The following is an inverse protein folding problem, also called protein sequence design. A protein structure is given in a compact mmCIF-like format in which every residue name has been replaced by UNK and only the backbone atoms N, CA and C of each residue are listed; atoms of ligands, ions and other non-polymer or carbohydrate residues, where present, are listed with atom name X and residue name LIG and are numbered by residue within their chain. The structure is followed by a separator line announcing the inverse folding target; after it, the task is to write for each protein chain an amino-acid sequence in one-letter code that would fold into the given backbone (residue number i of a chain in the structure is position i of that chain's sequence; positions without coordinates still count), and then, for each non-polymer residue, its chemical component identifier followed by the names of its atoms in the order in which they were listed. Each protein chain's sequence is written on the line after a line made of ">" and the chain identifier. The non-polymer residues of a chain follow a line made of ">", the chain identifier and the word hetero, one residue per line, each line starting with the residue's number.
data_IF_632735458670
#
_entry.id   IF_632735458670
#
_cell.length_a   1.000
_cell.length_b   1.000
_cell.length_c   1.000
_cell.angle_alpha   90.00
_cell.angle_beta   90.00
_cell.angle_gamma   90.00
#
_symmetry.space_group_name_H-M   'P 1'
#
loop_
_entity.id
_entity.type
_entity.pdbx_description
1 polymer ?
#
# COMPACT_ATOMS: atom_id res chain seq x y z
N UNK A 1 4.03 22.06 -25.13
CA UNK A 1 3.46 20.93 -25.55
C UNK A 1 1.76 21.63 -26.41
N UNK A 2 1.72 22.10 -27.51
CA UNK A 2 0.21 22.41 -28.10
C UNK A 2 -0.81 22.12 -28.12
N UNK A 3 -2.10 22.20 -28.55
CA UNK A 3 -3.19 21.61 -27.75
C UNK A 3 -3.31 20.15 -28.86
N UNK A 4 -2.56 20.83 -30.20
CA UNK A 4 -2.92 19.45 -31.37
C UNK A 4 -1.36 18.06 -31.01
N UNK A 5 -0.51 18.41 -30.26
CA UNK A 5 0.34 17.34 -29.76
C UNK A 5 -0.13 16.77 -28.19
N UNK A 6 -1.17 17.31 -27.58
CA UNK A 6 -1.78 16.48 -26.40
C UNK A 6 -3.16 15.73 -26.90
N UNK A 7 -3.94 16.13 -28.54
CA UNK A 7 -4.46 15.27 -28.98
C UNK A 7 -4.40 13.78 -29.68
N UNK A 8 -2.80 13.35 -29.48
CA UNK A 8 -1.88 12.19 -29.49
C UNK A 8 -1.04 11.64 -28.52
N UNK A 9 -1.38 11.90 -27.55
CA UNK A 9 -0.36 12.10 -26.23
C UNK A 9 -1.58 10.75 -25.41
N UNK A 10 -0.73 9.58 -24.90
CA UNK A 10 -1.66 8.66 -24.06
C UNK A 10 -2.33 9.35 -22.89
N UNK A 11 -3.58 9.57 -22.30
CA UNK A 11 -4.08 10.02 -20.98
C UNK A 11 -4.30 8.79 -19.95
N UNK A 12 -3.90 9.09 -18.95
CA UNK A 12 -4.15 7.71 -17.88
C UNK A 12 -4.69 8.34 -16.84
N UNK A 13 -6.02 8.33 -16.74
CA UNK A 13 -6.69 8.59 -15.12
C UNK A 13 -6.65 7.73 -14.11
N UNK A 14 -5.66 7.98 -13.06
CA UNK A 14 -6.00 7.65 -11.81
C UNK A 14 -7.04 7.59 -10.84
N UNK A 15 -8.21 6.37 -9.91
CA UNK A 15 -9.35 7.09 -9.44
C UNK A 15 -8.66 5.93 -8.23
N UNK A 16 -8.54 6.96 -7.24
CA UNK A 16 -8.10 6.02 -5.83
C UNK A 16 -8.63 7.25 -4.76
N UNK A 17 -8.02 6.80 -4.00
CA UNK A 17 -8.53 7.90 -2.11
C UNK A 17 -7.53 8.88 -2.48
N UNK A 18 -8.42 9.89 -2.09
CA UNK A 18 -7.34 11.47 -1.26
C UNK A 18 -7.08 11.59 -0.19
N UNK A 19 -6.75 12.96 -0.38
CA UNK A 19 -5.98 13.17 1.46
C UNK A 19 -7.00 13.31 2.42
N UNK A 20 -8.27 13.58 2.33
CA UNK A 20 -9.70 13.25 3.32
C UNK A 20 -9.56 11.82 4.05
N UNK A 21 -8.97 10.44 3.41
CA UNK A 21 -8.96 9.75 4.25
C UNK A 21 -7.14 9.31 3.79
N UNK A 22 -6.50 9.98 4.28
CA UNK A 22 -4.64 9.40 4.13
C UNK A 22 -4.49 8.43 4.77
N UNK A 23 -3.89 6.83 3.56
CA UNK A 23 -3.78 6.10 4.17
C UNK A 23 -2.96 5.49 3.05
N UNK A 24 -2.41 4.55 3.03
CA UNK A 24 -1.05 3.47 2.20
C UNK A 24 -1.58 3.88 0.90
N UNK A 25 -3.12 3.67 0.74
CA UNK A 25 -3.53 3.97 -1.23
C UNK A 25 -3.66 5.59 -1.55
N UNK A 26 -4.05 6.64 -0.46
CA UNK A 26 -3.91 7.84 -1.05
C UNK A 26 -2.51 8.42 -1.46
N UNK A 27 -1.47 7.67 -0.72
CA UNK A 27 -0.18 7.78 -1.20
C UNK A 27 0.17 6.81 -2.29
N UNK A 28 -0.34 5.72 -2.77
CA UNK A 28 0.27 5.19 -3.56
C UNK A 28 -0.48 5.64 -4.74
N UNK A 29 -1.84 5.93 -5.14
CA UNK A 29 -2.45 6.81 -5.76
C UNK A 29 -1.93 8.38 -6.25
N UNK A 30 -1.44 8.82 -5.69
CA UNK A 30 -0.56 10.23 -5.92
C UNK A 30 0.86 9.99 -6.82
N UNK A 31 1.62 9.06 -5.78
CA UNK A 31 3.08 8.35 -6.75
C UNK A 31 2.52 7.53 -8.11
N UNK A 32 1.28 6.70 -8.22
CA UNK A 32 0.99 6.00 -9.56
C UNK A 32 0.91 7.49 -10.84
N UNK A 33 0.36 8.17 -10.22
CA UNK A 33 -0.33 8.71 -10.76
C UNK A 33 0.96 10.06 -11.10
N UNK A 34 1.96 10.82 -10.40
CA UNK A 34 3.28 11.23 -10.62
C UNK A 34 4.33 10.56 -11.29
N UNK A 35 4.35 9.41 -10.99
CA UNK A 35 5.47 8.45 -12.17
C UNK A 35 4.73 8.42 -13.40
N UNK A 36 3.43 8.11 -14.07
CA UNK A 36 3.17 8.00 -14.98
C UNK A 36 3.05 9.25 -15.81
N UNK A 37 2.38 10.64 -14.71
CA UNK A 37 3.00 11.94 -15.29
C UNK A 37 4.07 12.12 -16.16
N UNK A 38 4.83 11.71 -15.82
CA UNK A 38 6.81 11.11 -16.15
C UNK A 38 6.83 10.40 -17.74
N UNK A 39 5.85 9.45 -17.66
CA UNK A 39 5.35 9.08 -18.99
C UNK A 39 4.80 9.44 -20.11
N UNK A 40 3.55 9.91 -19.61
CA UNK A 40 2.11 10.19 -20.26
C UNK A 40 1.37 11.50 -19.75
N UNK A 41 0.43 12.00 -20.24
CA UNK A 41 -0.63 12.70 -19.66
C UNK A 41 -0.81 12.11 -18.67
N UNK A 42 -1.71 12.44 -17.48
CA UNK A 42 -2.00 11.78 -16.13
C UNK A 42 -2.81 13.03 -15.29
N UNK A 43 -3.69 12.41 -15.02
CA UNK A 43 -4.92 13.28 -14.11
C UNK A 43 -5.31 11.99 -12.94
N UNK A 44 -5.27 12.64 -11.91
CA UNK A 44 -6.02 11.99 -10.57
C UNK A 44 -7.90 12.38 -10.31
N UNK A 45 -8.38 11.31 -9.83
CA UNK A 45 -9.82 11.50 -9.86
C UNK A 45 -10.22 10.91 -8.34
N UNK A 46 -10.50 11.81 -7.53
CA UNK A 46 -9.91 11.29 -6.01
C UNK A 46 -11.50 11.24 -5.02
N UNK A 47 -11.61 9.72 -4.10
CA UNK A 47 -12.64 10.08 -3.77
C UNK A 47 -12.73 11.15 -2.33
N UNK A 48 -13.51 11.60 -2.41
CA UNK A 48 -13.04 12.66 -0.94
C UNK A 48 -14.03 12.10 0.21
N UNK A 49 -15.09 11.12 0.18
CA UNK A 49 -15.98 10.97 1.22
C UNK A 49 -16.00 9.80 1.00
N UNK A 50 -16.17 8.42 1.47
CA UNK A 50 -16.58 7.06 1.52
C UNK A 50 -17.67 7.25 2.56
N UNK A 51 -17.49 6.10 3.29
CA UNK A 51 -19.10 5.80 4.45
C UNK A 51 -18.41 7.14 5.63
N UNK A 52 -19.80 7.38 6.25
CA UNK A 52 -19.98 8.21 7.30
C UNK A 52 -18.98 8.33 7.92
N UNK A 53 -18.70 8.91 8.83
CA UNK A 53 -16.86 9.03 9.58
C UNK A 53 -17.51 7.89 10.78
N UNK A 54 -18.46 7.98 11.74
CA UNK A 54 -18.77 6.77 12.31
C UNK A 54 -18.78 5.39 11.94
N UNK A 55 -19.01 5.06 11.01
CA UNK A 55 -18.68 3.87 10.03
C UNK A 55 -17.44 3.09 9.64
N UNK A 56 -16.34 4.10 10.00
CA UNK A 56 -15.13 3.89 9.27
C UNK A 56 -13.99 4.04 10.91
N UNK A 57 -13.51 2.64 10.52
CA UNK A 57 -12.36 2.36 11.64
C UNK A 57 -11.43 3.80 11.86
N UNK A 58 -10.76 4.15 12.66
CA UNK A 58 -9.81 5.18 12.84
C UNK A 58 -10.68 6.74 12.35
N UNK A 59 -11.78 6.76 13.03
CA UNK A 59 -12.36 7.93 12.51
C UNK A 59 -12.14 9.42 12.76
N UNK A 60 -10.88 9.50 13.83
CA UNK A 60 -9.83 10.16 13.83
C UNK A 60 -9.47 11.02 13.15
N UNK A 61 -8.49 10.46 12.15
CA UNK A 61 -7.83 10.49 10.64
C UNK A 61 -8.78 11.65 10.02
N UNK A 62 -10.10 10.89 9.72
CA UNK A 62 -11.14 11.48 8.86
C UNK A 62 -11.01 13.38 8.58
N UNK A 63 -10.40 13.97 7.44
CA UNK A 63 -10.03 14.98 7.68
C UNK A 63 -9.25 15.65 8.27
N UNK A 64 -8.09 15.06 9.20
CA UNK A 64 -7.47 15.33 9.37
C UNK A 64 -6.13 16.13 8.74
N UNK A 65 -5.44 16.99 8.98
CA UNK A 65 -4.03 17.59 8.40
C UNK A 65 -2.75 16.37 9.03
N UNK A 66 -2.86 15.41 8.00
CA UNK A 66 -1.90 14.47 8.53
C UNK A 66 -0.59 14.29 6.87
N UNK A 67 -1.01 15.25 6.57
CA UNK A 67 0.03 15.19 4.82
C UNK A 67 0.23 16.33 4.62
N UNK A 68 1.57 16.65 3.85
CA UNK A 68 1.88 17.82 3.22
C UNK A 68 2.36 17.42 1.70
N UNK A 69 1.86 16.09 1.44
CA UNK A 69 1.96 16.08 0.13
C UNK A 69 1.07 16.30 -0.76
N UNK A 70 1.44 17.40 -2.18
CA UNK A 70 0.48 17.66 -3.15
C UNK A 70 0.96 17.28 -4.32
N UNK A 71 0.14 17.05 -5.06
CA UNK A 71 0.33 16.79 -6.44
C UNK A 71 1.20 17.48 -6.99
N UNK A 72 2.33 17.70 -8.30
CA UNK A 72 2.18 18.39 -8.77
C UNK A 72 1.32 19.18 -10.40
N UNK A 73 1.75 20.22 -10.56
CA UNK A 73 0.88 21.65 -10.85
C UNK A 73 0.41 20.66 -12.82
N UNK A 74 1.45 20.12 -12.93
CA UNK A 74 1.29 19.51 -14.54
C UNK A 74 0.00 18.57 -14.22
N UNK A 75 -0.37 17.87 -12.98
CA UNK A 75 -1.26 16.59 -12.70
C UNK A 75 -2.24 17.30 -12.29
N UNK A 76 -3.64 17.24 -13.58
CA UNK A 76 -5.26 18.09 -12.87
C UNK A 76 -5.41 16.71 -12.15
N UNK A 77 -6.37 17.61 -11.22
CA UNK A 77 -6.82 16.65 -9.87
C UNK A 77 -8.38 17.07 -9.59
N UNK A 78 -9.16 16.21 -9.66
CA UNK A 78 -10.64 16.13 -8.97
C UNK A 78 -10.74 15.76 -7.85
N UNK A 79 -10.02 16.74 -6.42
CA UNK A 79 -10.38 15.68 -4.93
C UNK A 79 -11.57 16.16 -5.03
N UNK A 80 -12.90 15.53 -5.19
CA UNK A 80 -13.94 15.78 -4.88
C UNK A 80 -14.94 15.02 -4.59
N UNK A 81 -14.81 13.52 -4.95
CA UNK A 81 -16.10 12.44 -4.83
C UNK A 81 -16.32 12.59 -3.76
N UNK A 82 -17.39 12.18 -3.90
CA UNK A 82 -18.25 12.18 -2.39
C UNK A 82 -19.01 10.55 -2.55
N UNK A 83 -19.24 9.66 -1.37
CA UNK A 83 -20.05 8.29 -1.46
C UNK A 83 -21.36 8.51 -1.59
N UNK A 84 -21.95 9.45 -1.23
CA UNK A 84 -23.15 9.95 -1.68
C UNK A 84 -23.81 10.57 -2.65
N UNK A 85 -22.60 11.04 -3.58
CA UNK A 85 -22.90 11.01 -4.97
C UNK A 85 -23.28 12.76 -5.69
N UNK A 86 -24.58 13.29 -5.59
CA UNK A 86 -25.15 14.87 -5.45
C UNK A 86 -24.21 15.26 -6.81
N UNK A 87 -23.82 16.29 -6.26
CA UNK A 87 -23.17 17.43 -7.47
C UNK A 87 -22.03 16.72 -7.34
N UNK A 88 -21.38 16.20 -6.73
CA UNK A 88 -19.80 15.59 -6.66
C UNK A 88 -19.65 14.51 -7.87
N UNK A 89 -20.26 13.92 -7.92
CA UNK A 89 -20.35 12.60 -9.25
C UNK A 89 -21.07 13.63 -10.48
N UNK A 90 -21.50 14.65 -10.22
CA UNK A 90 -21.84 15.45 -11.70
C UNK A 90 -20.80 16.04 -12.16
N UNK A 91 -19.52 16.17 -10.97
CA UNK A 91 -18.55 17.17 -11.34
C UNK A 91 -17.36 16.18 -11.40
N UNK A 92 -16.79 15.26 -11.02
CA UNK A 92 -16.54 14.17 -11.71
C UNK A 92 -16.84 13.59 -12.85
N UNK A 93 -17.71 13.38 -13.42
CA UNK A 93 -18.08 13.22 -14.52
C UNK A 93 -17.52 14.31 -15.81
N UNK A 94 -17.67 15.81 -15.45
CA UNK A 94 -17.95 16.69 -16.23
C UNK A 94 -15.62 16.73 -16.04
N UNK A 95 -15.13 16.21 -15.19
CA UNK A 95 -13.97 16.03 -14.85
C UNK A 95 -13.31 15.27 -15.85
N UNK A 96 -13.63 13.82 -16.22
CA UNK A 96 -13.59 12.74 -17.01
C UNK A 96 -13.94 13.37 -18.74
N UNK A 97 -14.60 14.50 -18.95
CA UNK A 97 -15.04 14.59 -20.12
C UNK A 97 -14.03 15.46 -20.43
N UNK A 98 -13.64 16.43 -20.03
CA UNK A 98 -12.72 17.83 -19.25
C UNK A 98 -11.10 16.51 -20.14
N UNK A 99 -10.77 16.38 -19.11
CA UNK A 99 -9.67 15.43 -19.41
C UNK A 99 -9.48 13.98 -20.21
N UNK A 100 -10.72 13.78 -21.05
CA UNK A 100 -10.60 12.47 -21.78
C UNK A 100 -9.67 11.68 -21.78
N UNK A 101 -9.76 10.90 -20.49
CA UNK A 101 -8.43 9.91 -20.26
C UNK A 101 -8.80 8.57 -21.78
N UNK A 102 -7.75 7.96 -22.22
CA UNK A 102 -7.62 6.64 -23.15
C UNK A 102 -7.89 5.54 -21.84
N UNK A 103 -7.69 5.68 -20.66
CA UNK A 103 -7.47 4.60 -19.86
C UNK A 103 -7.89 5.38 -18.46
N UNK A 104 -8.65 4.63 -17.32
CA UNK A 104 -8.48 5.04 -16.58
C UNK A 104 -8.40 3.52 -15.25
N UNK A 105 -7.49 3.69 -14.21
CA UNK A 105 -6.93 2.72 -13.40
C UNK A 105 -7.83 2.81 -12.39
N UNK A 106 -8.98 2.33 -11.37
CA UNK A 106 -9.60 2.53 -10.39
C UNK A 106 -8.69 1.19 -9.88
N UNK A 107 -8.69 1.74 -8.35
CA UNK A 107 -7.48 1.31 -7.20
C UNK A 107 -8.60 0.88 -6.22
N UNK A 108 -8.80 -0.49 -6.15
CA UNK A 108 -9.73 -1.48 -5.20
C UNK A 108 -8.81 -1.31 -3.97
N UNK A 109 -9.40 -0.90 -3.56
CA UNK A 109 -9.22 -1.57 -1.69
C UNK A 109 -10.20 -1.88 -0.77
N UNK A 110 -11.42 -1.61 -0.99
CA UNK A 110 -12.87 -1.17 -0.30
C UNK A 110 -13.82 -1.37 -0.93
N UNK A 111 -14.97 -2.55 -0.36
CA UNK A 111 -16.22 -2.60 -1.13
C UNK A 111 -17.04 -1.24 -1.16
N UNK A 112 -16.64 -0.63 0.25
CA UNK A 112 -17.48 0.94 -0.10
C UNK A 112 -17.39 1.99 -1.03
N UNK A 113 -16.18 1.60 -2.03
CA UNK A 113 -16.04 2.23 -3.39
C UNK A 113 -16.83 1.52 -4.25
N UNK A 114 -17.71 0.51 -4.06
CA UNK A 114 -17.73 -0.01 -5.57
C UNK A 114 -18.91 0.74 -6.10
N UNK A 115 -20.05 0.88 -5.74
CA UNK A 115 -21.28 1.73 -6.23
C UNK A 115 -20.64 2.83 -7.43
N UNK A 116 -19.52 3.13 -6.71
CA UNK A 116 -19.18 4.79 -7.59
C UNK A 116 -18.04 4.26 -8.63
N UNK A 117 -17.97 3.45 -8.37
CA UNK A 117 -16.23 2.76 -9.33
C UNK A 117 -17.51 2.38 -10.86
N UNK A 118 -18.23 1.44 -10.15
CA UNK A 118 -19.06 1.01 -11.51
C UNK A 118 -19.77 2.40 -12.35
N UNK A 119 -20.27 3.18 -11.81
CA UNK A 119 -21.05 4.71 -12.42
C UNK A 119 -19.51 5.33 -13.01
N UNK A 120 -18.39 5.83 -12.58
CA UNK A 120 -17.02 5.68 -13.39
C UNK A 120 -16.97 5.38 -14.32
N UNK A 121 -16.71 4.19 -13.97
CA UNK A 121 -16.02 2.72 -15.20
C UNK A 121 -16.66 3.11 -16.33
N UNK A 122 -18.38 2.54 -15.91
CA UNK A 122 -19.18 2.63 -17.05
C UNK A 122 -19.37 3.89 -17.96
N UNK A 123 -18.80 5.06 -16.83
CA UNK A 123 -19.54 6.80 -17.74
C UNK A 123 -17.65 6.47 -18.60
N UNK A 124 -17.31 6.15 -18.40
CA UNK A 124 -15.36 6.13 -18.72
C UNK A 124 -15.68 5.20 -20.33
N UNK A 125 -15.78 3.87 -19.83
CA UNK A 125 -16.09 2.84 -21.02
C UNK A 125 -16.80 3.42 -22.04
N UNK A 126 -17.97 3.86 -21.81
CA UNK A 126 -19.04 4.62 -22.43
C UNK A 126 -18.10 5.64 -23.72
N UNK A 127 -16.89 6.37 -22.88
CA UNK A 127 -16.29 7.62 -24.30
C UNK A 127 -15.20 6.92 -24.73
N UNK A 128 -15.03 5.44 -24.61
CA UNK A 128 -14.25 4.88 -25.40
C UNK A 128 -12.96 4.54 -24.72
N UNK A 129 -12.71 5.17 -23.23
CA UNK A 129 -11.60 4.67 -22.12
C UNK A 129 -11.83 3.26 -21.85
N UNK A 130 -10.12 2.56 -21.76
CA UNK A 130 -10.00 1.41 -21.47
C UNK A 130 -10.15 1.17 -19.74
N UNK A 131 -10.57 0.41 -19.29
CA UNK A 131 -10.65 0.17 -17.48
C UNK A 131 -9.95 -0.52 -17.09
N UNK A 132 -8.52 -0.48 -16.22
CA UNK A 132 -7.74 -1.07 -15.13
C UNK A 132 -8.67 -1.09 -14.33
N UNK A 133 -8.75 -2.40 -13.39
CA UNK A 133 -8.66 -2.25 -11.90
C UNK A 133 -7.82 -2.68 -10.98
N UNK A 134 -7.30 -2.33 -10.19
CA UNK A 134 -5.98 -2.56 -9.50
C UNK A 134 -6.45 -2.81 -7.99
N UNK A 135 -6.27 -4.07 -7.85
CA UNK A 135 -6.49 -4.48 -6.92
C UNK A 135 -5.48 -4.63 -5.45
N UNK A 136 -5.41 -3.94 -4.70
CA UNK A 136 -4.90 -3.88 -3.17
C UNK A 136 -4.59 -4.63 -2.30
N UNK A 137 -6.78 -5.07 -2.45
CA UNK A 137 -6.93 -5.98 -1.13
C UNK A 137 -8.08 -6.67 -2.28
N UNK A 138 -7.98 -8.18 -1.82
CA UNK A 138 -9.27 -8.70 -2.55
C UNK A 138 -10.24 -8.24 -1.65
N UNK A 139 -10.46 -8.56 -0.78
CA UNK A 139 -11.86 -7.91 0.45
C UNK A 139 -11.23 -7.77 1.90
N UNK A 140 -11.71 -6.22 2.37
CA UNK A 140 -11.09 -5.87 3.60
C UNK A 140 -12.02 -6.81 4.38
N UNK A 141 -11.38 -7.30 5.44
CA UNK A 141 -11.57 -8.21 6.34
C UNK A 141 -12.66 -8.06 7.39
N UNK A 142 -12.39 -6.80 7.53
CA UNK A 142 -13.56 -6.01 8.55
C UNK A 142 -14.83 -5.59 7.96
N UNK A 143 -15.04 -5.39 6.51
CA UNK A 143 -15.86 -4.96 5.48
C UNK A 143 -16.48 -7.08 5.45
N UNK A 144 -16.20 -7.89 5.27
CA UNK A 144 -16.53 -9.27 5.30
C UNK A 144 -17.45 -9.86 6.21
N UNK A 145 -17.21 -9.21 7.39
CA UNK A 145 -18.49 -9.40 8.46
C UNK A 145 -19.34 -8.23 8.69
N UNK A 146 -19.50 -7.35 7.93
CA UNK A 146 -20.76 -6.28 8.24
C UNK A 146 -21.97 -7.22 7.52
N UNK A 147 -23.06 -7.22 7.93
CA UNK A 147 -24.20 -7.42 7.37
C UNK A 147 -24.34 -6.46 5.83
N UNK A 148 -25.09 -7.80 5.15
CA UNK A 148 -25.51 -7.11 3.67
C UNK A 148 -24.24 -6.61 3.06
N UNK A 149 -22.64 -6.53 3.10
CA UNK A 149 -21.87 -6.33 2.32
C UNK A 149 -21.34 -7.37 1.68
N UNK A 150 -21.71 -9.29 1.65
CA UNK A 150 -21.68 -10.16 1.15
C UNK A 150 -22.71 -10.25 -0.38
N UNK A 151 -23.51 -9.74 -0.14
CA UNK A 151 -25.01 -9.43 -0.98
C UNK A 151 -24.22 -8.25 -1.69
N UNK A 152 -23.93 -6.79 -1.18
CA UNK A 152 -23.41 -5.73 -1.85
C UNK A 152 -22.74 -6.13 -2.93
N UNK A 153 -21.78 -6.27 -2.70
CA UNK A 153 -20.13 -6.99 -3.72
C UNK A 153 -20.71 -7.52 -4.67
N UNK A 154 -21.24 -9.26 -3.93
CA UNK A 154 -21.93 -10.07 -5.42
C UNK A 154 -23.01 -9.36 -6.02
N UNK A 155 -23.16 -8.76 -6.09
CA UNK A 155 -24.32 -7.75 -6.99
C UNK A 155 -23.77 -6.77 -8.14
N UNK A 156 -22.82 -6.13 -7.18
CA UNK A 156 -22.00 -5.18 -7.96
C UNK A 156 -21.20 -5.35 -8.90
N UNK A 157 -20.30 -6.07 -8.14
CA UNK A 157 -19.01 -6.43 -8.37
C UNK A 157 -18.96 -7.07 -9.84
N UNK A 158 -20.04 -7.89 -10.21
CA UNK A 158 -19.76 -8.70 -11.90
C UNK A 158 -20.19 -7.80 -12.47
N UNK A 159 -21.27 -6.49 -11.92
CA UNK A 159 -21.42 -5.37 -13.30
C UNK A 159 -20.15 -4.73 -13.32
N UNK A 160 -19.30 -4.24 -12.27
CA UNK A 160 -18.02 -3.72 -12.54
C UNK A 160 -17.39 -4.38 -13.43
N UNK A 161 -17.07 -5.33 -13.25
CA UNK A 161 -16.08 -5.98 -14.20
C UNK A 161 -16.37 -6.47 -15.68
N UNK A 162 -17.61 -5.93 -16.08
CA UNK A 162 -17.94 -5.85 -17.17
C UNK A 162 -17.39 -5.22 -18.51
N UNK A 163 -17.00 -4.03 -17.26
CA UNK A 163 -16.27 -2.80 -18.02
C UNK A 163 -14.55 -2.78 -18.20
N UNK A 164 -14.28 -3.71 -16.95
CA UNK A 164 -12.63 -4.18 -16.94
C UNK A 164 -12.21 -4.77 -17.96
N UNK A 165 -11.31 -3.87 -18.84
CA UNK A 165 -10.25 -4.55 -19.41
C UNK A 165 -8.81 -5.54 -19.32
N UNK A 166 -8.83 -5.35 -18.11
CA UNK A 166 -7.51 -5.49 -17.25
C UNK A 166 -7.65 -5.12 -15.57
N UNK A 167 -7.06 -6.74 -15.23
CA UNK A 167 -6.40 -6.95 -13.85
C UNK A 167 -5.02 -6.53 -12.90
N UNK A 168 -4.87 -5.82 -12.28
CA UNK A 168 -3.74 -5.78 -11.54
C UNK A 168 -3.40 -6.05 -10.69
N UNK A 169 -2.67 -7.12 -9.89
CA UNK A 169 -2.25 -7.60 -8.44
C UNK A 169 -1.37 -6.86 -8.31
N UNK A 170 -0.71 -7.40 -7.24
CA UNK A 170 0.65 -6.94 -6.71
C UNK A 170 1.85 -8.03 -5.94
N UNK A 171 1.35 -9.20 -6.07
CA UNK A 171 1.73 -11.05 -5.93
C UNK A 171 0.94 -11.70 -6.69
N UNK A 172 1.82 -13.16 -6.42
CA UNK A 172 1.12 -14.09 -7.07
C UNK A 172 0.43 -14.72 -5.69
N UNK A 173 0.30 -14.73 -5.09
CA UNK A 173 -0.63 -14.91 -3.85
C UNK A 173 -2.20 -13.98 -3.81
N UNK A 174 -1.46 -12.62 -4.44
CA UNK A 174 -2.64 -11.73 -4.82
C UNK A 174 -3.66 -12.63 -6.08
N UNK A 175 -2.87 -13.04 -6.90
CA UNK A 175 -3.44 -13.27 -7.95
C UNK A 175 -3.89 -14.65 -7.85
N UNK A 176 -3.20 -15.53 -7.12
CA UNK A 176 -3.89 -16.77 -6.48
C UNK A 176 -5.31 -16.48 -5.49
N UNK A 177 -5.49 -15.47 -5.11
CA UNK A 177 -6.42 -15.38 -4.22
C UNK A 177 -7.85 -14.66 -4.93
N UNK A 178 -7.68 -13.61 -5.87
CA UNK A 178 -8.32 -13.08 -6.59
C UNK A 178 -9.17 -13.93 -7.64
N UNK A 179 -8.44 -14.96 -8.21
CA UNK A 179 -9.26 -15.70 -9.41
C UNK A 179 -9.71 -16.81 -8.30
N UNK A 180 -9.13 -17.00 -7.17
CA UNK A 180 -10.42 -18.18 -6.63
C UNK A 180 -11.56 -17.51 -5.83
N UNK A 181 -11.53 -16.16 -5.72
CA UNK A 181 -12.55 -15.19 -5.07
C UNK A 181 -13.65 -15.02 -6.40
N UNK A 182 -12.72 -14.36 -7.40
CA UNK A 182 -14.02 -13.79 -8.29
C UNK A 182 -13.89 -14.34 -9.79
N UNK A 183 -14.80 -14.40 -10.63
CA UNK A 183 -15.03 -14.84 -11.84
C UNK A 183 -14.48 -13.37 -12.99
N UNK A 184 -12.91 -13.39 -13.31
CA UNK A 184 -12.40 -12.35 -13.68
C UNK A 184 -13.02 -12.35 -15.19
N UNK A 185 -13.36 -13.44 -16.05
CA UNK A 185 -13.71 -13.65 -17.78
C UNK A 185 -12.48 -13.37 -18.44
N UNK A 186 -12.22 -13.03 -20.16
CA UNK A 186 -11.31 -12.91 -20.64
C UNK A 186 -9.79 -11.87 -20.26
N UNK A 187 -10.29 -11.31 -19.50
CA UNK A 187 -9.72 -9.81 -19.15
C UNK A 187 -8.45 -10.29 -18.32
N UNK A 188 -7.48 -9.88 -19.39
CA UNK A 188 -6.06 -10.47 -18.89
C UNK A 188 -5.49 -9.42 -17.16
N UNK A 189 -5.13 -10.45 -16.43
CA UNK A 189 -4.64 -10.28 -15.19
C UNK A 189 -3.06 -10.05 -15.18
N UNK A 190 -2.31 -8.91 -14.60
CA UNK A 190 -1.02 -8.95 -14.26
C UNK A 190 -0.51 -8.74 -13.07
N UNK A 191 0.40 -9.58 -12.54
CA UNK A 191 1.39 -9.36 -11.87
C UNK A 191 2.30 -8.06 -11.83
N UNK A 192 1.93 -6.91 -11.23
CA UNK A 192 2.82 -5.94 -11.42
C UNK A 192 3.07 -5.30 -9.82
N UNK A 193 4.27 -6.04 -9.70
CA UNK A 193 4.87 -5.17 -8.18
C UNK A 193 4.58 -4.03 -7.65
N UNK A 194 3.90 -3.58 -6.20
CA UNK A 194 3.82 -2.59 -5.38
C UNK A 194 4.41 -1.67 -6.15
N UNK A 195 4.93 -0.78 -6.34
CA UNK A 195 6.06 0.34 -6.32
C UNK A 195 6.33 1.30 -4.87
N UNK A 196 7.67 1.54 -4.45
CA UNK A 196 8.09 2.35 -3.33
C UNK A 196 7.28 3.31 -2.41
N UNK A 197 7.50 3.32 -1.55
CA UNK A 197 6.64 5.13 -0.98
C UNK A 197 8.17 5.64 -0.53
N UNK A 198 8.99 5.78 -1.00
CA UNK A 198 9.78 6.07 -1.59
C UNK A 198 10.32 8.14 -1.09
N UNK A 199 8.78 8.41 -1.03
CA UNK A 199 8.70 9.76 -0.93
C UNK A 199 8.06 10.28 0.29
N UNK A 200 8.16 9.10 1.44
CA UNK A 200 7.79 9.00 2.87
C UNK A 200 9.40 8.50 3.34
N UNK A 201 10.19 7.93 2.70
CA UNK A 201 11.19 7.34 3.46
C UNK A 201 12.39 8.75 2.86
N UNK A 202 12.59 9.20 4.76
CA UNK A 202 14.24 10.21 4.62
C UNK A 202 15.20 9.15 4.53
N UNK A 203 15.97 9.38 3.97
CA UNK A 203 17.60 8.87 4.40
C UNK A 203 17.98 9.23 5.50
N UNK A 204 17.89 8.19 6.46
CA UNK A 204 18.77 8.67 7.69
C UNK A 204 19.68 9.27 7.66
N UNK A 205 20.32 9.74 8.13
CA UNK A 205 21.91 10.58 8.07
C UNK A 205 22.51 9.30 8.90
N UNK A 206 23.40 8.44 8.26
CA UNK A 206 24.11 7.34 8.91
C UNK A 206 24.27 7.68 10.23
N UNK A 207 23.67 7.88 10.94
CA UNK A 207 24.09 7.38 12.40
C UNK A 207 25.47 6.71 12.84
N UNK A 208 26.10 7.60 13.62
CA UNK A 208 27.36 6.84 13.65
C UNK A 208 26.77 5.62 14.82
N UNK A 209 27.11 4.60 14.26
CA UNK A 209 26.15 3.61 15.02
C UNK A 209 27.63 3.51 16.83
N UNK A 210 26.91 3.80 17.95
CA UNK A 210 27.79 3.87 18.98
C UNK A 210 27.56 1.99 19.71
N UNK A 211 28.36 1.32 19.78
CA UNK A 211 27.85 0.04 19.84
C UNK A 211 27.55 0.10 21.35
N UNK A 212 27.41 0.97 22.40
CA UNK A 212 26.96 1.15 23.68
C UNK A 212 25.51 1.75 23.67
N UNK A 213 25.10 2.12 22.67
CA UNK A 213 23.42 2.59 22.45
C UNK A 213 22.63 0.97 22.24
N UNK A 214 21.68 1.37 22.59
CA UNK A 214 20.48 0.55 22.30
C UNK A 214 19.89 0.48 21.11
N UNK A 215 19.73 -0.53 20.30
CA UNK A 215 19.41 -0.50 18.66
C UNK A 215 17.84 -0.03 18.92
N UNK A 216 17.10 0.89 17.83
CA UNK A 216 16.18 1.46 17.87
C UNK A 216 15.09 0.06 17.16
N UNK A 217 14.25 -0.51 17.49
CA UNK A 217 13.66 -1.54 16.66
C UNK A 217 11.98 -0.79 16.17
N UNK A 218 11.85 -0.43 15.48
CA UNK A 218 10.49 0.01 15.07
C UNK A 218 9.16 -0.86 14.30
N UNK A 219 8.14 -0.94 14.73
CA UNK A 219 6.77 -1.32 14.28
C UNK A 219 6.16 0.03 14.30
N UNK A 220 5.91 -0.28 12.50
CA UNK A 220 4.33 1.22 12.52
C UNK A 220 3.63 0.72 11.48
N UNK A 221 2.13 1.29 12.12
CA UNK A 221 1.36 0.61 10.98
C UNK A 221 0.22 0.47 12.51
N UNK A 222 -1.06 0.56 11.30
CA UNK A 222 -2.48 0.50 12.32
C UNK A 222 -1.99 -0.97 13.36
N UNK A 223 -2.68 -0.99 14.25
CA UNK A 223 -2.26 -2.36 15.38
C UNK A 223 -4.12 -2.88 15.40
N UNK A 224 -3.71 -3.96 14.75
CA UNK A 224 -5.42 -5.31 14.60
C UNK A 224 -4.53 -6.62 14.76
N UNK A 225 -5.84 -7.40 14.89
CA UNK A 225 -5.65 -8.95 15.95
C UNK A 225 -4.73 -9.81 14.48
N UNK A 226 -4.39 -9.52 13.15
CA UNK A 226 -3.42 -10.08 11.98
C UNK A 226 -1.97 -9.34 11.74
N UNK A 227 -1.93 -8.12 12.77
CA UNK A 227 -0.45 -7.73 13.03
C UNK A 227 0.40 -8.23 13.40
N UNK A 228 0.25 -9.08 14.63
CA UNK A 228 0.71 -9.94 15.54
C UNK A 228 1.65 -8.82 16.40
N UNK A 229 1.31 -7.79 16.72
CA UNK A 229 2.07 -7.00 17.62
C UNK A 229 2.22 -7.66 18.72
N UNK A 230 1.36 -8.46 19.21
CA UNK A 230 1.71 -9.18 20.59
C UNK A 230 2.27 -10.03 20.13
N UNK A 231 2.85 -10.85 19.51
CA UNK A 231 3.82 -11.92 18.91
C UNK A 231 5.13 -11.37 19.21
N UNK A 232 5.35 -9.79 18.76
CA UNK A 232 6.39 -8.93 18.87
C UNK A 232 6.69 -8.90 20.14
N UNK A 233 5.84 -9.01 20.90
CA UNK A 233 6.45 -7.87 22.26
C UNK A 233 6.23 -9.41 23.09
N UNK A 234 5.93 -10.70 22.97
CA UNK A 234 5.93 -12.02 23.61
C UNK A 234 7.96 -12.30 22.61
N UNK A 235 7.99 -12.45 21.87
CA UNK A 235 9.35 -12.43 21.78
C UNK A 235 10.13 -11.79 22.18
N UNK A 236 10.02 -10.79 22.16
CA UNK A 236 10.23 -9.09 23.33
C UNK A 236 10.76 -9.72 24.56
N UNK A 237 9.98 -10.33 24.67
CA UNK A 237 9.60 -10.68 26.92
C UNK A 237 10.67 -11.92 27.11
N UNK A 238 11.08 -12.88 25.90
CA UNK A 238 11.74 -14.03 26.18
C UNK A 238 13.22 -13.88 25.92
N UNK A 239 13.32 -12.59 26.17
CA UNK A 239 15.66 -12.50 25.67
C UNK A 239 15.42 -12.43 27.30
N UNK A 240 16.67 -12.27 27.74
CA UNK A 240 16.75 -12.24 29.04
C UNK A 240 17.44 -10.78 28.57
N UNK A 241 17.57 -10.12 30.73
CA UNK A 241 17.79 -8.86 30.25
C UNK A 241 18.71 -7.85 29.89
N UNK A 242 20.20 -8.68 29.97
CA UNK A 242 21.35 -8.84 29.30
C UNK A 242 21.43 -8.31 27.48
N UNK A 243 20.27 -9.02 27.28
CA UNK A 243 19.90 -9.39 25.77
C UNK A 243 19.04 -7.52 25.06
N UNK A 244 18.17 -7.66 26.13
CA UNK A 244 17.26 -6.83 25.60
C UNK A 244 17.30 -5.29 26.51
N UNK A 245 18.55 -5.17 27.23
CA UNK A 245 18.93 -3.33 27.57
C UNK A 245 19.26 -3.02 26.27
N UNK A 246 19.87 -3.75 24.77
CA UNK A 246 20.51 -4.04 23.86
C UNK A 246 19.15 -3.39 22.92
N UNK A 247 18.22 -3.15 23.31
CA UNK A 247 17.33 -2.36 22.35
C UNK A 247 16.50 -1.77 22.78
N UNK A 248 15.75 -0.80 22.31
CA UNK A 248 14.18 0.37 22.31
C UNK A 248 13.04 -0.19 21.53
N UNK A 249 12.44 -1.20 21.94
CA UNK A 249 10.96 -1.32 20.99
C UNK A 249 10.19 -0.19 21.01
N UNK A 250 9.78 0.06 19.72
CA UNK A 250 9.05 1.55 19.45
C UNK A 250 7.68 0.50 18.58
N UNK A 251 6.48 0.80 19.28
CA UNK A 251 5.51 -0.07 18.99
C UNK A 251 4.55 1.91 18.62
N UNK A 252 4.86 2.00 17.06
CA UNK A 252 3.86 3.60 16.42
C UNK A 252 2.30 3.24 15.85
N UNK A 253 1.67 3.49 16.22
CA UNK A 253 -0.12 3.30 15.31
C UNK A 253 -0.81 3.54 15.99
N UNK A 254 -2.22 3.53 15.70
CA UNK A 254 -3.44 3.64 16.26
C UNK A 254 -4.04 2.13 16.07
N UNK A 255 -4.44 1.85 17.33
CA UNK A 255 -5.25 0.13 18.23
C UNK A 255 -6.68 0.71 16.96
N UNK A 256 -7.27 -0.48 16.05
CA UNK A 256 -8.01 -0.52 15.66
C UNK A 256 -9.13 -1.78 16.35
N UNK A 257 -10.50 -1.69 16.12
CA UNK A 257 -11.82 -2.69 16.51
C UNK A 257 -11.48 -3.39 17.83
N UNK A 258 -10.93 -2.17 19.08
CA UNK A 258 -10.64 -2.35 20.37
C UNK A 258 -9.79 -3.23 20.91
N UNK A 259 -8.70 -3.57 19.98
CA UNK A 259 -7.74 -4.79 20.31
C UNK A 259 -7.08 -4.33 21.27
N UNK A 260 -7.15 -4.60 22.57
CA UNK A 260 -6.57 -4.70 23.20
C UNK A 260 -5.19 -5.42 24.14
N UNK A 261 -4.81 -6.95 23.67
CA UNK A 261 -3.87 -7.53 23.51
C UNK A 261 -2.56 -7.13 23.25
N UNK A 262 -2.25 -6.26 22.25
CA UNK A 262 -0.71 -5.80 22.60
C UNK A 262 -0.54 -5.06 23.58
N UNK A 263 -1.54 -4.31 24.28
CA UNK A 263 -0.85 -3.30 25.25
C UNK A 263 -1.02 -4.07 26.45
N UNK A 264 -1.93 -5.03 26.90
CA UNK A 264 -2.14 -6.00 27.75
C UNK A 264 -0.72 -7.03 27.87
N UNK A 265 -0.40 -6.95 26.72
CA UNK A 265 1.18 -8.35 26.46
C UNK A 265 2.21 -7.07 26.76
N UNK A 266 2.25 -6.01 26.77
CA UNK A 266 3.08 -4.70 27.15
C UNK A 266 2.86 -4.74 28.37
N UNK A 267 2.07 -4.76 29.40
CA UNK A 267 1.74 -4.33 30.75
C UNK A 267 2.56 -6.00 31.67
N UNK A 268 2.49 -7.16 31.04
CA UNK A 268 2.70 -7.73 31.55
C UNK A 268 4.41 -8.40 30.80
N UNK A 269 5.26 -7.80 30.57
CA UNK A 269 6.16 -7.69 29.52
C UNK A 269 7.07 -7.70 30.70
N UNK A 270 8.40 -8.50 31.38
CA UNK A 270 9.12 -7.98 32.21
C UNK A 270 10.26 -7.02 31.45
N UNK A 271 9.86 -6.52 30.26
CA UNK A 271 10.52 -5.63 29.44
C UNK A 271 10.01 -4.28 29.06
N UNK A 272 8.98 -3.87 29.34
CA UNK A 272 7.96 -3.19 29.66
C UNK A 272 8.54 -1.92 29.46
N UNK A 273 9.71 -1.09 30.32
CA UNK A 273 10.52 -0.17 30.58
C UNK A 273 11.23 0.36 29.31
N UNK A 274 11.38 -1.02 28.50
CA UNK A 274 12.15 -0.16 26.85
C UNK A 274 11.20 -0.50 26.09
N UNK A 275 10.09 -0.61 26.41
CA UNK A 275 9.04 -0.58 25.02
C UNK A 275 8.03 0.95 25.37
N UNK A 276 8.42 1.17 23.99
CA UNK A 276 7.59 2.57 23.69
C UNK A 276 6.20 2.47 22.91
N UNK A 277 5.34 2.88 23.57
CA UNK A 277 3.47 2.58 22.89
C UNK A 277 3.04 3.93 22.53
N UNK A 278 3.12 4.07 21.26
CA UNK A 278 2.63 5.53 20.36
C UNK A 278 0.75 4.93 20.03
N UNK A 279 -0.11 5.15 20.53
CA UNK A 279 -1.53 4.68 20.27
C UNK A 279 -2.06 5.81 19.22
N UNK A 280 -1.90 6.00 17.97
CA UNK A 280 -2.45 7.29 17.29
C UNK A 280 -1.84 6.70 16.05
N UNK A 281 -2.66 7.47 14.93
CA UNK A 281 -2.33 7.70 13.61
C UNK A 281 -1.42 8.96 13.89
N UNK A 282 0.22 9.37 13.05
CA UNK A 282 1.05 9.99 13.08
C UNK A 282 1.13 10.41 11.69
N UNK A 283 1.52 11.31 11.32
CA UNK A 283 1.81 12.37 10.55
C UNK A 283 2.79 11.95 9.12
N UNK A 284 2.69 11.94 8.18
CA UNK A 284 4.08 11.71 6.96
C UNK A 284 5.78 12.26 7.97
N UNK A 285 5.02 13.86 8.25
CA UNK A 285 6.55 14.16 9.21
C UNK A 285 7.09 13.21 10.50
N UNK A 286 6.01 12.77 11.34
CA UNK A 286 6.46 12.08 12.24
C UNK A 286 6.53 10.88 12.02
N UNK A 287 6.10 10.16 10.89
CA UNK A 287 6.49 8.74 10.16
C UNK A 287 7.66 8.36 9.70
N UNK A 288 8.25 10.11 8.73
CA UNK A 288 9.46 10.10 8.56
C UNK A 288 10.41 9.74 9.18
N UNK A 289 10.03 10.66 10.58
CA UNK A 289 10.71 10.60 11.70
C UNK A 289 11.37 9.56 12.25
N UNK A 290 10.16 8.39 12.89
CA UNK A 290 10.25 7.51 13.19
C UNK A 290 11.11 6.72 12.54
N UNK A 291 10.99 6.30 10.76
CA UNK A 291 11.64 5.22 10.23
C UNK A 291 13.45 5.91 9.86
N UNK A 292 13.56 7.26 10.09
CA UNK A 292 14.70 7.84 10.32
C UNK A 292 15.85 7.79 11.30
N UNK A 293 14.88 7.41 12.38
CA UNK A 293 15.38 7.13 13.75
C UNK A 293 15.51 5.55 13.89
N UNK A 294 14.99 4.81 13.08
CA UNK A 294 14.99 3.14 13.82
C UNK A 294 16.30 2.90 13.36
N UNK A 295 16.93 1.75 14.01
CA UNK A 295 17.62 0.93 13.29
C UNK A 295 17.37 -0.70 12.60
N UNK A 296 16.24 -0.77 13.07
CA UNK A 296 15.58 -2.38 11.87
C UNK A 296 14.23 -1.79 12.01
N UNK A 297 13.46 -2.37 11.31
CA UNK A 297 11.84 -1.98 11.50
C UNK A 297 11.51 -3.88 11.67
N UNK A 298 10.17 -4.37 12.04
CA UNK A 298 9.81 -5.39 12.79
C UNK A 298 8.30 -5.59 11.95
N UNK A 299 7.70 -6.18 11.12
CA UNK A 299 6.31 -6.69 10.72
C UNK A 299 6.36 -8.14 10.99
N UNK A 300 5.47 -8.33 12.30
CA UNK A 300 5.23 -9.84 12.94
C UNK A 300 3.83 -10.06 12.37
N UNK A 301 3.54 -10.00 11.17
CA UNK A 301 2.01 -10.51 10.25
C UNK A 301 1.98 -11.53 10.34
N UNK A 302 0.85 -11.70 10.99
CA UNK A 302 0.23 -13.37 10.58
C UNK A 302 -0.58 -13.41 8.87
N UNK A 303 -1.08 -12.43 8.62
CA UNK A 303 -1.05 -12.39 6.93
C UNK A 303 -0.88 -11.01 6.46
N UNK A 304 -1.10 -10.62 5.25
CA UNK A 304 -1.17 -9.77 4.51
C UNK A 304 -1.13 -9.52 3.06
N UNK A 305 -1.94 -8.89 2.30
CA UNK A 305 -1.49 -8.68 0.82
C UNK A 305 -0.42 -8.11 0.42
N UNK A 306 -0.02 -7.01 0.92
CA UNK A 306 0.90 -5.77 1.05
C UNK A 306 0.79 -4.83 1.94
N UNK A 307 1.72 -4.55 2.11
CA UNK A 307 2.66 -3.18 4.05
C UNK A 307 3.31 -2.23 2.70
N UNK A 308 2.74 -1.01 3.46
CA UNK A 308 3.02 0.30 2.85
C UNK A 308 4.37 0.49 3.74
N UNK A 309 4.11 0.07 5.56
CA UNK A 309 5.24 0.22 6.46
C UNK A 309 6.36 -0.52 5.83
N UNK A 310 6.06 -1.87 5.44
CA UNK A 310 7.38 -2.74 5.02
C UNK A 310 7.72 -1.92 3.49
N UNK A 311 7.12 -1.10 2.58
CA UNK A 311 7.78 -0.57 1.81
C UNK A 311 8.57 0.91 2.13
N UNK A 312 8.28 1.22 2.86
CA UNK A 312 8.63 2.45 3.31
C UNK A 312 9.94 2.22 4.03
N UNK A 313 9.57 1.01 5.29
CA UNK A 313 11.21 0.51 5.44
C UNK A 313 12.18 0.26 5.04
N UNK A 314 12.18 -1.06 3.65
CA UNK A 314 12.76 -0.76 2.42
C UNK A 314 13.47 0.18 1.97
N UNK A 315 12.52 1.55 1.77
CA UNK A 315 12.80 2.69 0.62
C UNK A 315 13.74 3.14 1.70
N UNK A 316 13.58 3.11 3.18
CA UNK A 316 14.75 3.77 3.85
C UNK A 316 16.14 2.75 3.87
N UNK A 317 16.01 2.01 3.41
CA UNK A 317 17.13 0.74 3.40
C UNK A 317 17.00 0.05 4.93
N UNK A 318 16.12 -0.11 5.69
CA UNK A 318 16.55 -0.75 7.16
C UNK A 318 16.55 -2.44 6.64
N UNK A 319 17.04 -3.17 7.74
CA UNK A 319 17.07 -4.13 8.01
C UNK A 319 15.96 -4.29 8.47
N UNK A 320 15.08 -4.99 7.72
CA UNK A 320 13.33 -5.77 8.34
C UNK A 320 13.58 -6.84 8.93
N UNK A 321 12.38 -7.56 9.82
CA UNK A 321 12.66 -9.12 10.22
C UNK A 321 10.65 -8.63 9.81
N UNK A 322 10.62 -9.70 9.04
CA UNK A 322 9.37 -9.91 8.98
C UNK A 322 8.99 -11.53 8.27
N UNK A 323 7.18 -11.63 9.24
CA UNK A 323 6.64 -13.09 8.77
C UNK A 323 6.76 -13.28 7.22
N UNK A 324 6.94 -14.77 6.80
CA UNK A 324 6.80 -15.10 5.94
C UNK A 324 5.48 -15.50 5.39
N UNK A 325 4.74 -14.17 5.32
CA UNK A 325 3.13 -14.84 5.24
C UNK A 325 2.57 -14.01 3.77
N UNK A 326 1.76 -14.49 2.60
CA UNK A 326 1.01 -14.14 1.95
C UNK A 326 2.22 -13.30 0.79
N UNK A 327 2.08 -11.76 0.23
CA UNK A 327 2.80 -10.88 -0.76
C UNK A 327 3.81 -10.49 0.28
N UNK A 328 4.22 -10.38 1.66
CA UNK A 328 5.36 -10.16 2.18
C UNK A 328 6.81 -10.85 1.49
N UNK A 329 5.95 -12.07 1.52
CA UNK A 329 7.72 -13.14 0.69
C UNK A 329 8.30 -12.71 -0.53
N UNK A 330 6.93 -11.99 -1.39
CA UNK A 330 7.06 -11.93 -3.07
C UNK A 330 7.63 -10.73 -2.66
N UNK A 331 7.14 -9.28 -1.89
CA UNK A 331 8.03 -8.06 -1.70
C UNK A 331 8.73 -7.90 -1.36
N UNK A 332 9.58 -9.19 -0.41
CA UNK A 332 10.87 -8.67 -0.18
C UNK A 332 12.11 -9.94 -0.15
N UNK A 333 11.28 -10.61 -1.10
CA UNK A 333 12.61 -11.82 -1.90
C UNK A 333 13.56 -11.12 -2.52
N UNK A 334 13.76 -10.32 -2.88
CA UNK A 334 15.03 -9.37 -3.52
C UNK A 334 15.99 -8.85 -2.82
N UNK A 335 14.81 -8.13 -1.42
CA UNK A 335 15.83 -7.39 -0.68
C UNK A 335 16.92 -7.82 0.44
N UNK A 336 17.59 -7.35 0.04
CA UNK A 336 19.17 -7.84 0.85
C UNK A 336 18.78 -7.61 2.57
N UNK A 337 18.31 -6.54 2.94
CA UNK A 337 17.78 -6.64 4.48
C UNK A 337 16.79 -7.10 4.71
N UNK A 338 15.93 -8.12 4.62
CA UNK A 338 15.09 -8.75 4.81
C UNK A 338 15.67 -10.06 5.82
N UNK A 339 15.21 -10.03 6.92
CA UNK A 339 14.97 -11.60 7.39
C UNK A 339 14.11 -12.54 7.59
N UNK A 340 13.55 -13.57 6.75
CA UNK A 340 11.92 -13.82 7.60
C UNK A 340 12.04 -14.73 8.42
N UNK A 341 10.68 -14.65 8.71
CA UNK A 341 10.65 -15.44 10.04
C UNK A 341 9.36 -16.25 9.91
N UNK A 342 8.95 -17.59 10.40
CA UNK A 342 7.66 -18.15 10.88
C UNK A 342 6.83 -17.25 11.08
N UNK A 343 5.46 -17.27 10.92
CA UNK A 343 4.39 -16.16 11.44
C UNK A 343 3.88 -16.99 12.93
N UNK A 344 3.84 -16.43 13.71
CA UNK A 344 2.93 -17.15 15.45
C UNK A 344 4.00 -17.61 15.82
N UNK A 345 5.61 -17.74 15.60
CA UNK A 345 6.88 -18.10 16.13
C UNK A 345 7.38 -16.70 17.23
N UNK A 346 6.63 -16.82 18.03
CA UNK A 346 7.75 -15.78 19.58
C UNK A 346 9.37 -15.72 19.35
N UNK A 347 9.75 -17.20 19.22
CA UNK A 347 11.26 -17.59 19.33
C UNK A 347 11.80 -17.34 18.38
N UNK A 348 10.88 -17.86 17.44
CA UNK A 348 12.35 -17.56 16.25
C UNK A 348 12.52 -16.24 15.82
N UNK A 349 11.03 -15.33 15.85
CA UNK A 349 11.30 -14.03 15.87
C UNK A 349 12.41 -13.32 16.96
N UNK A 350 12.52 -13.58 18.14
CA UNK A 350 12.98 -13.06 19.32
C UNK A 350 15.16 -13.21 18.74
N UNK A 351 14.96 -14.77 18.33
CA UNK A 351 16.12 -14.96 17.65
C UNK A 351 16.40 -13.69 16.19
N UNK A 352 15.81 -13.41 15.47
CA UNK A 352 15.75 -12.52 14.58
C UNK A 352 16.02 -11.09 15.41
N UNK A 353 15.33 -10.79 16.11
CA UNK A 353 15.57 -9.79 16.55
C UNK A 353 17.11 -9.81 17.48
N UNK A 354 17.74 -11.04 17.77
CA UNK A 354 19.08 -10.84 17.97
C UNK A 354 20.19 -10.77 17.19
N UNK A 355 19.92 -11.32 16.07
CA UNK A 355 20.57 -11.01 14.52
C UNK A 355 21.03 -9.38 14.24
N UNK A 356 20.22 -8.79 14.87
CA UNK A 356 19.94 -7.50 14.47
C UNK A 356 20.95 -6.72 14.61
N UNK A 357 21.95 -7.48 15.74
CA UNK A 357 22.67 -6.35 16.54
C UNK A 357 23.88 -6.52 15.61
N UNK A 358 24.06 -7.86 14.75
CA UNK A 358 25.38 -7.84 13.85
C UNK A 358 24.74 -7.08 12.62
N UNK A 359 23.63 -6.63 12.73
CA UNK A 359 23.75 -5.42 11.32
C UNK A 359 23.12 -3.83 11.71
N UNK A 360 24.05 -3.55 12.90
CA UNK A 360 23.76 -2.51 13.45
C UNK A 360 24.47 -1.38 12.26
N UNK A 361 23.75 0.00 11.88
CA UNK A 361 23.81 0.60 10.80
C UNK A 361 24.19 0.12 9.39
N UNK A 362 23.45 -1.18 9.06
CA UNK A 362 23.58 -1.38 7.80
C UNK A 362 22.50 -0.87 7.10
N UNK A 363 22.78 -0.66 5.71
CA UNK A 363 21.53 0.22 4.99
C UNK A 363 21.70 -0.83 2.95
N UNK A 364 20.59 -0.92 3.09
CA UNK A 364 20.27 -1.68 1.46
C UNK A 364 19.43 -1.21 0.64
N UNK A 365 19.82 -1.03 -0.39
CA UNK A 365 19.39 -0.70 -1.59
C UNK A 365 17.45 -1.83 -1.87
N UNK A 366 16.50 -0.58 -1.84
CA UNK A 366 15.22 -1.33 -2.40
C UNK A 366 15.13 -1.76 -3.76
N UNK A 367 14.81 -2.86 -4.11
CA UNK A 367 14.84 -3.41 -5.38
C UNK A 367 13.35 -2.98 -6.23
N UNK A 368 12.79 -2.06 -5.74
CA UNK A 368 11.52 -2.01 -6.12
C UNK A 368 11.71 -0.37 -6.26
N UNK A 369 11.34 0.20 -7.96
CA UNK A 369 11.15 0.84 -8.07
C UNK A 369 9.69 1.64 -9.25
N UNK A 370 9.81 2.80 -8.95
CA UNK A 370 8.48 3.35 -10.13
C UNK A 370 8.33 3.17 -11.37
N UNK A 371 10.05 3.41 -11.77
CA UNK A 371 9.74 3.17 -13.48
C UNK A 371 9.44 1.89 -14.00
N UNK A 372 10.13 0.73 -13.47
CA UNK A 372 9.66 -0.17 -13.66
C UNK A 372 8.15 -0.69 -13.34
N UNK A 373 7.17 -0.28 -12.64
CA UNK A 373 6.00 -0.83 -11.82
C UNK A 373 4.68 0.33 -13.36
N UNK A 374 5.78 1.62 -13.72
CA UNK A 374 5.41 1.99 -15.08
C UNK A 374 5.68 1.77 -16.27
N UNK A 375 6.54 1.39 -16.15
CA UNK A 375 7.07 0.49 -17.73
C UNK A 375 6.10 -0.96 -18.00
N UNK A 376 5.47 -1.53 -16.56
CA UNK A 376 4.86 -2.37 -16.78
C UNK A 376 3.61 -2.31 -16.96
N UNK A 377 3.08 -1.05 -16.63
CA UNK A 377 1.55 -0.67 -16.73
C UNK A 377 1.54 -0.04 -18.12
N UNK A 378 2.65 0.79 -18.62
CA UNK A 378 2.75 1.12 -20.09
C UNK A 378 2.58 0.14 -21.20
N UNK A 379 3.20 -1.27 -20.65
CA UNK A 379 3.06 -2.57 -21.64
C UNK A 379 1.81 -2.93 -21.22
N UNK A 380 1.35 -3.35 -20.50
CA UNK A 380 -0.13 -3.74 -19.97
C UNK A 380 -1.26 -2.64 -21.18
N UNK A 381 -0.77 -1.66 -20.85
CA UNK A 381 -1.63 0.07 -21.95
C UNK A 381 -1.38 -0.72 -23.34
N UNK A 382 -0.50 -0.60 -23.40
CA UNK A 382 -0.10 -0.94 -25.21
C UNK A 382 -1.20 -2.21 -25.68
N UNK A 383 -0.50 -3.49 -24.81
CA UNK A 383 -1.78 -4.38 -25.18
C UNK A 383 -3.25 -3.99 -25.03
N UNK A 384 -3.80 -3.91 -24.65
CA UNK A 384 -4.80 -3.27 -24.24
C UNK A 384 -5.48 -2.14 -25.16
N UNK A 385 -4.56 -1.35 -26.27
CA UNK A 385 -4.87 -0.68 -26.47
C UNK A 385 -4.56 -0.94 -28.32
N UNK A 386 -4.24 -2.58 -28.44
CA UNK A 386 -3.49 -3.23 -29.67
C UNK A 386 -2.76 -2.79 -30.29
N UNK A 387 -1.64 -2.28 -29.58
CA UNK A 387 -0.19 -2.02 -29.53
C UNK A 387 0.72 -2.88 -29.59
N UNK A 388 2.03 -3.00 -30.48
CA UNK A 388 2.80 -4.18 -30.05
C UNK A 388 4.03 -3.66 -28.89
N UNK A 389 3.59 -4.08 -27.66
CA UNK A 389 4.55 -3.66 -26.71
C UNK A 389 6.04 -3.36 -27.09
N UNK A 390 6.33 -2.21 -26.79
CA UNK A 390 8.35 -1.48 -27.42
C UNK A 390 9.03 -2.56 -26.45
N UNK A 391 10.49 -2.62 -26.75
CA UNK A 391 11.33 -3.98 -26.79
C UNK A 391 12.14 -3.81 -25.53
N UNK A 392 11.70 -2.65 -25.00
CA UNK A 392 12.45 -2.75 -23.56
C UNK A 392 11.31 -3.04 -22.84
N UNK A 393 9.87 -3.18 -22.40
CA UNK A 393 8.62 -3.56 -21.89
C UNK A 393 8.53 -5.36 -22.10
N UNK A 394 8.91 -5.53 -23.19
CA UNK A 394 9.47 -7.31 -23.44
C UNK A 394 10.25 -7.84 -22.29
N UNK A 395 11.46 -7.07 -22.16
CA UNK A 395 12.58 -7.79 -21.60
C UNK A 395 12.15 -7.48 -20.34
N UNK A 396 11.89 -6.32 -19.37
CA UNK A 396 10.79 -6.42 -17.90
C UNK A 396 9.74 -7.85 -17.98
N UNK A 397 9.03 -7.74 -18.93
CA UNK A 397 8.27 -8.77 -18.33
C UNK A 397 8.52 -10.35 -18.60
N UNK A 398 9.25 -10.45 -19.45
CA UNK A 398 10.15 -12.14 -19.70
C UNK A 398 11.12 -12.00 -18.12
N UNK A 399 11.59 -10.91 -17.79
CA UNK A 399 12.40 -11.26 -16.12
C UNK A 399 11.38 -11.59 -14.91
N UNK A 400 10.27 -11.03 -15.31
CA UNK A 400 9.06 -11.86 -14.55
C UNK A 400 8.55 -12.53 -14.27
N UNK A 401 9.05 -13.73 -15.51
CA UNK A 401 7.86 -15.15 -15.78
C UNK A 401 8.57 -16.06 -15.82
N UNK A 402 10.26 -16.05 -15.46
CA UNK A 402 11.20 -17.00 -15.60
C UNK A 402 11.84 -17.00 -14.09
N UNK A 403 11.35 -18.06 -13.12
CA UNK A 403 11.87 -18.20 -11.97
C UNK A 403 10.47 -19.48 -11.30
N UNK A 404 10.12 -20.64 -11.91
CA UNK A 404 9.46 -21.10 -10.94
C UNK A 404 10.20 -21.94 -9.94
#
# INVERSE_FOLDING_TARGET
>A
MTAEERSSALHVMVIGSGWHFTSGISHYTYRLSTALAGRCAASALLMRRLVPRRMYPGASRVGADLTNVGYPVHVPVYDGVDWYWGRSMTQALTFIDRERPDVVILQWWTGAVLHTYLRLARYAARRGAKVILEWHEGQDVGEATMPGTRQYVGTLMPRLLRYVGAHVVHSGFDLHNLTAAYQLGDAPVRVIPHGPYDHLARPAPARPASPDEPLRLLYLGVVRPFKGVEDLVAAFSTLDRAQAIRFRLMIVGETWEGWTEPDEAIARSPHADLIERVDRYVTDAELAGYFGQADAAVFPYHRSSASGPLQIAMSAGLPVVVTAVGGLVEATRDYQGADPVPPRDPAALGSALLRLLGRRGDRYADPHSWDRTVDSFCSLIDELRGRTPSAAARQHAAMGVDRR
#
